data_IF_778096941045
#
_entry.id   IF_778096941045
#
_cell.length_a   1.000
_cell.length_b   1.000
_cell.length_c   1.000
_cell.angle_alpha   90.00
_cell.angle_beta   90.00
_cell.angle_gamma   90.00
#
_symmetry.space_group_name_H-M   'P 1'
#
loop_
_entity.id
_entity.type
_entity.pdbx_description
1 polymer ?
#
# COMPACT_ATOMS: atom_id res chain seq x y z
N UNK A 1 -40.14 -7.34 4.20
CA UNK A 1 -39.64 -6.14 3.39
C UNK A 1 -38.83 -5.38 3.53
N UNK A 2 -37.86 -5.47 2.54
CA UNK A 2 -36.08 -4.92 2.77
C UNK A 2 -36.73 -3.38 1.91
N UNK A 3 -36.65 -2.19 2.62
CA UNK A 3 -36.15 -1.23 1.91
C UNK A 3 -34.84 -0.66 2.40
N UNK A 4 -34.16 -0.76 0.66
CA UNK A 4 -32.86 -0.27 0.25
C UNK A 4 -31.98 -0.16 1.59
N UNK A 5 -31.12 -1.16 2.27
CA UNK A 5 -30.87 -1.04 3.73
C UNK A 5 -29.58 -0.27 4.44
N UNK A 6 -28.32 0.12 3.05
CA UNK A 6 -27.52 0.53 3.42
C UNK A 6 -27.00 2.01 4.85
N UNK A 7 -27.77 3.01 4.30
CA UNK A 7 -27.61 4.09 5.45
C UNK A 7 -28.01 4.25 6.56
N UNK A 8 -29.48 3.97 6.90
CA UNK A 8 -30.20 4.50 7.49
C UNK A 8 -30.38 3.20 8.88
N UNK A 9 -30.63 4.04 9.91
CA UNK A 9 -30.25 3.14 11.21
C UNK A 9 -31.62 2.75 11.70
N UNK A 10 -31.94 1.52 11.97
CA UNK A 10 -32.99 1.35 12.93
C UNK A 10 -32.54 1.71 14.34
N UNK A 11 -34.08 2.40 14.64
CA UNK A 11 -34.17 3.32 15.66
C UNK A 11 -34.33 4.45 15.67
N UNK A 12 -33.84 5.21 14.82
CA UNK A 12 -34.46 6.67 14.59
C UNK A 12 -34.77 7.02 13.25
N UNK A 13 -35.77 7.18 13.14
CA UNK A 13 -36.56 8.12 11.79
C UNK A 13 -36.12 8.87 10.96
N UNK A 14 -35.12 8.78 9.84
CA UNK A 14 -34.95 9.54 9.59
C UNK A 14 -33.34 10.30 9.36
N UNK A 15 -32.65 9.58 10.26
CA UNK A 15 -31.35 10.08 10.20
C UNK A 15 -30.48 8.50 9.47
N UNK A 16 -28.97 9.50 8.98
CA UNK A 16 -28.64 8.09 8.51
C UNK A 16 -27.37 7.59 9.77
N UNK A 17 -26.84 6.51 9.64
CA UNK A 17 -25.91 6.06 9.93
C UNK A 17 -24.71 6.63 10.64
N UNK A 18 -23.58 6.02 11.43
CA UNK A 18 -22.45 6.51 12.36
C UNK A 18 -21.52 6.15 10.69
N UNK A 19 -21.16 7.22 10.38
CA UNK A 19 -20.35 7.53 8.94
C UNK A 19 -20.40 7.98 8.11
N UNK A 20 -21.98 7.93 8.19
CA UNK A 20 -22.69 8.56 6.98
C UNK A 20 -23.15 10.19 7.54
N UNK A 21 -23.55 11.26 6.45
CA UNK A 21 -24.08 12.09 6.55
C UNK A 21 -24.86 12.48 5.79
N UNK A 22 -25.90 13.28 5.85
CA UNK A 22 -27.16 13.88 5.25
C UNK A 22 -26.69 14.53 4.14
N UNK A 23 -26.70 14.63 3.00
CA UNK A 23 -26.79 15.38 2.21
C UNK A 23 -28.01 16.03 1.83
N UNK A 24 -27.86 17.22 1.74
CA UNK A 24 -29.21 17.99 1.81
C UNK A 24 -29.77 18.35 0.29
N UNK A 25 -28.85 18.51 -0.47
CA UNK A 25 -29.46 18.73 -2.02
C UNK A 25 -29.49 17.32 -2.37
N UNK A 26 -28.72 16.10 -2.56
CA UNK A 26 -29.25 15.18 -2.96
C UNK A 26 -30.53 14.04 -1.93
N UNK A 27 -31.01 14.96 -1.21
CA UNK A 27 -31.47 14.05 -0.07
C UNK A 27 -30.91 12.87 0.33
N UNK A 28 -29.64 12.41 0.53
CA UNK A 28 -29.13 11.00 0.55
C UNK A 28 -28.24 10.80 1.66
N UNK A 29 -27.86 9.98 2.09
CA UNK A 29 -26.80 9.41 3.15
C UNK A 29 -25.62 9.14 2.46
N UNK A 30 -24.77 10.37 2.57
CA UNK A 30 -23.40 9.77 1.93
C UNK A 30 -21.90 9.17 3.05
N UNK A 31 -21.29 9.14 2.42
CA UNK A 31 -20.37 8.15 3.53
C UNK A 31 -19.37 9.12 3.42
N UNK A 32 -19.00 9.13 4.58
CA UNK A 32 -17.91 10.18 5.41
C UNK A 32 -16.63 8.75 4.80
N UNK A 33 -15.69 9.51 4.65
CA UNK A 33 -14.30 9.28 4.57
C UNK A 33 -13.51 8.66 6.02
N UNK A 34 -12.76 7.69 6.32
CA UNK A 34 -12.28 7.33 7.39
C UNK A 34 -11.52 8.30 8.25
N UNK A 35 -11.87 7.76 9.35
CA UNK A 35 -11.50 9.19 10.02
C UNK A 35 -12.29 10.17 10.39
N UNK A 36 -13.36 10.41 9.29
CA UNK A 36 -14.51 11.43 9.63
C UNK A 36 -15.87 11.02 10.31
N UNK A 37 -16.63 11.35 10.53
CA UNK A 37 -17.94 11.46 11.47
C UNK A 37 -18.53 12.76 11.47
N UNK A 38 -19.40 13.02 12.15
CA UNK A 38 -21.05 13.58 12.14
C UNK A 38 -21.26 14.43 11.00
N UNK A 39 -22.33 15.54 11.21
CA UNK A 39 -22.75 16.57 10.26
C UNK A 39 -21.19 16.89 9.54
N UNK A 40 -22.06 16.47 8.05
CA UNK A 40 -20.97 16.87 6.87
C UNK A 40 -19.45 16.30 6.90
N UNK A 41 -19.30 14.97 7.94
CA UNK A 41 -18.11 14.42 8.28
C UNK A 41 -16.90 15.52 8.28
N UNK A 42 -17.67 16.64 9.92
CA UNK A 42 -16.61 17.15 10.13
C UNK A 42 -15.60 16.98 11.82
N UNK A 43 -16.24 15.97 11.62
CA UNK A 43 -15.70 15.92 13.23
C UNK A 43 -14.51 14.78 13.13
N UNK A 44 -13.66 15.06 13.45
CA UNK A 44 -12.41 14.19 13.75
C UNK A 44 -12.20 12.56 14.05
N UNK A 45 -12.25 11.30 14.43
CA UNK A 45 -12.36 10.76 14.95
C UNK A 45 -10.82 11.04 16.29
N UNK A 46 -11.68 10.68 17.70
CA UNK A 46 -10.96 11.02 18.84
C UNK A 46 -10.25 10.18 19.39
N UNK A 47 -8.65 10.25 19.74
CA UNK A 47 -7.99 9.55 19.84
C UNK A 47 -8.88 8.40 21.45
N UNK A 48 -8.62 7.06 21.29
CA UNK A 48 -7.84 6.44 20.22
C UNK A 48 -8.43 5.64 19.05
N UNK A 49 -9.84 6.06 19.12
CA UNK A 49 -10.22 5.44 17.54
C UNK A 49 -9.81 5.80 16.30
N UNK A 50 -10.08 5.22 15.26
CA UNK A 50 -9.95 5.32 13.98
C UNK A 50 -10.51 4.90 13.04
N UNK A 51 -10.61 4.98 11.44
CA UNK A 51 -10.86 4.49 10.53
C UNK A 51 -12.59 4.89 9.97
N UNK A 52 -13.40 4.00 9.63
CA UNK A 52 -14.48 4.29 8.82
C UNK A 52 -15.40 4.00 10.74
N UNK A 53 -16.18 4.91 10.63
CA UNK A 53 -17.08 5.44 12.27
C UNK A 53 -16.78 5.27 12.75
N UNK A 54 -15.16 5.76 13.29
CA UNK A 54 -14.19 5.51 14.64
C UNK A 54 -14.46 3.88 15.20
N UNK A 55 -14.01 3.01 14.27
CA UNK A 55 -14.65 1.90 14.82
C UNK A 55 -13.38 1.02 14.88
N UNK A 56 -12.63 1.39 14.54
CA UNK A 56 -11.04 1.34 15.32
C UNK A 56 -10.27 1.58 16.35
N UNK A 57 -9.29 0.95 16.76
CA UNK A 57 -8.37 1.16 17.71
C UNK A 57 -7.22 1.35 17.69
N UNK A 58 -6.89 2.31 18.38
CA UNK A 58 -5.10 2.26 18.49
C UNK A 58 -4.52 1.95 19.67
N UNK A 59 -3.60 0.83 18.83
CA UNK A 59 -3.30 0.18 20.49
C UNK A 59 -1.33 0.71 20.11
N UNK A 60 -1.10 2.46 20.15
CA UNK A 60 0.12 3.04 19.68
C UNK A 60 0.07 4.36 20.47
N UNK A 61 0.85 4.91 20.91
CA UNK A 61 0.53 6.41 21.35
C UNK A 61 -0.22 7.31 20.64
N UNK A 62 -0.91 8.90 21.32
CA UNK A 62 -1.58 9.35 20.32
C UNK A 62 -0.71 9.80 19.14
N UNK A 63 0.17 10.30 19.20
CA UNK A 63 1.40 11.22 17.89
C UNK A 63 1.09 10.17 17.21
N UNK A 64 1.24 8.78 17.35
CA UNK A 64 1.60 7.57 15.97
C UNK A 64 0.22 7.06 15.53
N UNK A 65 -0.92 7.64 16.28
CA UNK A 65 -2.11 7.19 15.94
C UNK A 65 -2.86 8.09 15.02
N UNK A 66 -2.74 7.52 13.52
CA UNK A 66 -3.31 8.41 12.62
C UNK A 66 -5.17 8.01 12.72
N UNK A 67 -5.85 9.30 12.29
CA UNK A 67 -7.57 8.76 12.32
C UNK A 67 -7.67 8.18 11.46
N UNK A 68 -7.19 8.04 10.31
CA UNK A 68 -8.16 7.50 8.93
C UNK A 68 -7.56 5.62 8.83
N UNK A 69 -6.43 5.12 9.13
CA UNK A 69 -5.34 4.34 8.70
C UNK A 69 -5.21 3.44 10.74
N UNK A 70 -5.07 4.34 11.31
CA UNK A 70 -4.59 3.55 12.72
C UNK A 70 -3.34 4.03 13.13
N UNK A 71 -2.70 2.90 13.60
CA UNK A 71 -1.30 2.65 13.91
C UNK A 71 0.08 2.99 13.14
N UNK A 72 0.57 4.41 12.71
CA UNK A 72 1.78 4.34 11.68
C UNK A 72 3.13 3.37 12.46
N UNK A 73 3.16 2.36 11.99
CA UNK A 73 4.36 1.33 12.13
C UNK A 73 5.13 2.41 11.46
N UNK A 74 6.57 2.48 11.94
CA UNK A 74 7.74 3.35 11.10
C UNK A 74 8.24 2.79 9.81
N UNK A 75 7.85 1.97 9.66
CA UNK A 75 7.64 1.26 8.38
C UNK A 75 7.01 2.62 6.96
N UNK A 76 5.76 3.08 7.39
CA UNK A 76 5.28 3.74 6.36
C UNK A 76 5.43 4.97 6.47
N UNK A 77 5.89 5.55 7.70
CA UNK A 77 7.34 6.84 7.66
C UNK A 77 8.65 6.73 6.77
N UNK A 78 8.55 5.81 6.32
CA UNK A 78 9.75 5.28 4.78
C UNK A 78 9.41 5.26 3.46
N UNK A 79 8.22 5.64 3.76
CA UNK A 79 7.42 6.13 2.02
C UNK A 79 7.61 7.05 1.46
N UNK A 80 8.34 7.70 1.73
CA UNK A 80 9.05 8.37 0.33
C UNK A 80 10.64 8.00 -0.10
N UNK A 81 10.33 6.73 0.09
CA UNK A 81 11.53 5.81 -0.64
C UNK A 81 10.89 4.22 -1.70
N UNK A 82 9.61 4.79 -2.05
CA UNK A 82 8.90 3.64 -2.79
C UNK A 82 9.72 3.68 -4.52
N UNK A 83 10.50 4.79 -4.98
CA UNK A 83 10.72 4.42 -5.95
C UNK A 83 12.11 3.71 -6.04
N UNK A 84 12.44 2.98 -4.53
CA UNK A 84 14.01 2.40 -4.71
C UNK A 84 13.69 1.30 -4.42
N UNK A 85 13.00 0.61 -3.77
CA UNK A 85 12.69 -0.87 -3.18
C UNK A 85 12.08 -1.61 -4.14
N UNK A 86 11.97 -1.14 -5.64
CA UNK A 86 11.00 -2.26 -6.65
C UNK A 86 12.71 -1.95 -7.61
N UNK A 87 13.73 -0.93 -7.19
CA UNK A 87 14.83 -0.87 -8.30
C UNK A 87 16.07 -2.50 -7.45
N UNK A 88 15.75 -2.99 -6.13
CA UNK A 88 16.39 -4.11 -5.58
C UNK A 88 16.13 -5.33 -5.83
N UNK A 89 14.91 -5.48 -5.99
CA UNK A 89 14.36 -7.21 -6.61
C UNK A 89 14.66 -6.87 -7.71
N UNK A 90 15.36 -6.05 -8.35
CA UNK A 90 15.36 -6.36 -9.89
C UNK A 90 17.04 -6.87 -10.13
N UNK A 91 17.75 -6.24 -8.97
CA UNK A 91 19.24 -6.55 -9.15
C UNK A 91 19.63 -7.68 -8.71
N UNK A 92 18.75 -8.53 -7.81
CA UNK A 92 18.94 -9.84 -7.10
C UNK A 92 18.17 -10.78 -8.33
N UNK A 93 17.56 -10.59 -9.22
CA UNK A 93 17.31 -11.45 -10.15
C UNK A 93 17.70 -11.66 -11.57
N UNK A 94 18.58 -10.08 -11.94
CA UNK A 94 20.08 -10.20 -12.51
C UNK A 94 21.40 -11.12 -12.41
N UNK A 95 21.31 -11.08 -11.22
CA UNK A 95 22.21 -11.85 -10.61
C UNK A 95 22.29 -13.06 -10.61
N UNK A 96 21.46 -13.57 -10.62
CA UNK A 96 20.92 -14.90 -10.38
C UNK A 96 21.13 -15.37 -12.28
N UNK A 97 21.20 -14.67 -13.27
CA UNK A 97 21.66 -14.74 -14.98
C UNK A 97 22.64 -14.74 -15.13
N UNK A 98 23.23 -13.70 -14.32
CA UNK A 98 24.93 -13.21 -14.48
C UNK A 98 25.68 -14.42 -13.94
N UNK A 99 25.17 -14.77 -12.62
CA UNK A 99 25.93 -15.91 -12.12
C UNK A 99 26.24 -17.43 -13.46
N UNK A 100 25.45 -18.07 -14.46
CA UNK A 100 25.31 -18.71 -14.97
C UNK A 100 26.21 -18.45 -16.81
N UNK A 101 26.14 -17.36 -16.55
CA UNK A 101 27.27 -16.62 -17.64
C UNK A 101 28.96 -17.32 -17.35
N UNK A 102 28.96 -16.87 -16.03
CA UNK A 102 30.20 -16.75 -15.64
C UNK A 102 30.67 -18.73 -15.65
N UNK A 103 29.86 -19.08 -15.33
CA UNK A 103 30.29 -20.73 -14.95
C UNK A 103 30.12 -21.32 -16.77
N UNK A 104 29.56 -20.78 -17.60
CA UNK A 104 29.91 -21.26 -19.00
C UNK A 104 31.09 -20.69 -19.53
N UNK A 105 31.27 -19.40 -18.97
CA UNK A 105 32.90 -18.68 -19.64
C UNK A 105 33.94 -19.46 -18.85
N UNK A 106 33.86 -20.22 -17.94
CA UNK A 106 35.19 -21.21 -17.15
C UNK A 106 35.17 -22.24 -17.72
N UNK A 107 33.57 -22.88 -17.98
CA UNK A 107 34.06 -24.54 -18.45
C UNK A 107 34.35 -24.54 -19.80
N UNK A 108 34.32 -23.23 -21.00
CA UNK A 108 35.42 -23.71 -21.92
C UNK A 108 36.75 -23.19 -22.07
N UNK A 109 37.58 -23.42 -21.39
CA UNK A 109 38.75 -23.16 -21.54
C UNK A 109 39.40 -24.80 -21.54
N UNK A 110 39.15 -25.70 -21.88
CA UNK A 110 39.49 -26.97 -21.61
C UNK A 110 39.47 -28.10 -22.88
N UNK A 111 38.81 -27.26 -23.86
CA UNK A 111 38.62 -28.00 -25.33
C UNK A 111 38.64 -26.88 -26.07
N UNK A 112 39.56 -26.44 -26.56
CA UNK A 112 40.00 -26.33 -28.49
C UNK A 112 41.44 -25.85 -28.70
N UNK A 113 42.15 -26.76 -29.42
CA UNK A 113 43.06 -26.89 -29.69
C UNK A 113 42.98 -25.90 -31.33
N UNK A 114 43.74 -24.67 -31.67
CA UNK A 114 44.11 -24.25 -32.97
C UNK A 114 42.82 -23.12 -33.17
N UNK A 115 43.30 -22.15 -33.85
CA UNK A 115 44.52 -21.54 -33.99
C UNK A 115 44.87 -19.64 -34.19
N UNK A 116 45.76 -19.66 -33.34
CA UNK A 116 46.65 -18.41 -33.24
C UNK A 116 47.53 -18.28 -34.48
N UNK A 117 47.38 -17.69 -35.67
CA UNK A 117 48.42 -16.95 -36.37
C UNK A 117 48.09 -16.61 -37.42
N UNK A 118 48.43 -15.04 -37.89
CA UNK A 118 48.34 -14.25 -39.26
C UNK A 118 49.73 -15.28 -39.63
N UNK A 119 50.00 -14.74 -41.18
CA UNK A 119 50.48 -15.20 -42.37
C UNK A 119 52.24 -14.34 -41.40
N UNK A 120 52.87 -15.78 -42.31
CA UNK A 120 53.96 -16.28 -42.64
C UNK A 120 55.28 -14.77 -42.68
N UNK A 121 56.36 -14.11 -42.17
CA UNK A 121 57.19 -14.03 -43.02
C UNK A 121 58.84 -14.02 -42.32
N UNK A 122 59.93 -14.81 -43.64
CA UNK A 122 61.11 -14.70 -43.39
C UNK A 122 61.58 -16.08 -42.94
#
# INVERSE_FOLDING_TARGET
MIVDSEKLCYGSIGQCCKGYFRNIETNKCEKCTPGYTGPNCTAQCPYPTYGFACQGFCNCSNVTCNMSWGCISSTTLTMDNSAKHERRKKEEDIKMHDTLLDHVNEGMHMYSMNKVTSLKFK
#
